data_IF_418167563550
#
_entry.id   IF_418167563550
#
_cell.length_a   1.000
_cell.length_b   1.000
_cell.length_c   1.000
_cell.angle_alpha   90.00
_cell.angle_beta   90.00
_cell.angle_gamma   90.00
#
_symmetry.space_group_name_H-M   'P 1'
#
loop_
_entity.id
_entity.type
_entity.pdbx_description
1 polymer ?
#
# COMPACT_ATOMS: atom_id res chain seq x y z
N UNK A 1 28.07 -0.68 14.91
CA UNK A 1 27.53 -1.23 13.69
C UNK A 1 25.88 -1.16 13.47
N UNK A 2 25.52 -0.86 12.02
CA UNK A 2 24.16 -0.69 11.81
C UNK A 2 23.54 -2.32 12.38
N UNK A 3 22.34 -2.67 13.03
CA UNK A 3 21.62 -3.80 13.01
C UNK A 3 20.89 -4.10 11.23
N UNK A 4 21.07 -5.28 11.15
CA UNK A 4 20.33 -6.20 9.92
C UNK A 4 19.23 -6.26 10.02
N UNK A 5 18.68 -5.96 8.64
CA UNK A 5 17.35 -5.83 8.77
C UNK A 5 16.93 -6.71 7.34
N UNK A 6 15.62 -7.87 7.29
CA UNK A 6 15.25 -8.27 6.17
C UNK A 6 14.30 -7.59 5.53
N UNK A 7 13.77 -7.34 4.33
CA UNK A 7 12.70 -6.64 3.54
C UNK A 7 12.04 -7.82 2.52
N UNK A 8 11.08 -8.08 2.92
CA UNK A 8 10.26 -9.14 2.34
C UNK A 8 8.96 -8.12 1.50
N UNK A 9 9.02 -8.39 0.01
CA UNK A 9 8.17 -8.27 -1.25
C UNK A 9 8.11 -9.24 -1.61
N UNK A 10 6.60 -9.00 -2.36
CA UNK A 10 5.81 -9.99 -3.24
C UNK A 10 7.02 -10.03 -4.42
N UNK A 11 6.99 -8.88 -5.52
CA UNK A 11 7.99 -9.12 -6.90
C UNK A 11 8.59 -8.17 -6.52
N UNK A 12 9.60 -7.24 -7.67
CA UNK A 12 10.57 -6.71 -8.11
C UNK A 12 9.40 -5.54 -8.40
N UNK A 13 9.23 -3.96 -7.86
CA UNK A 13 8.73 -2.89 -8.32
C UNK A 13 9.45 -1.90 -8.17
N UNK A 14 8.99 -0.74 -8.49
CA UNK A 14 10.02 0.92 -8.76
C UNK A 14 9.85 1.13 -7.34
N UNK A 15 8.68 0.88 -6.08
CA UNK A 15 8.55 1.69 -5.11
C UNK A 15 9.45 1.03 -3.81
N UNK A 16 10.07 -0.23 -4.21
CA UNK A 16 10.78 -1.18 -3.44
C UNK A 16 12.25 -0.71 -3.05
N UNK A 17 13.11 -0.32 -4.28
CA UNK A 17 13.87 0.90 -4.28
C UNK A 17 14.13 2.18 -3.26
N UNK A 18 12.53 2.50 -2.78
CA UNK A 18 12.65 3.66 -1.73
C UNK A 18 13.08 3.06 -0.43
N UNK A 19 12.11 2.23 -0.15
CA UNK A 19 12.23 1.73 0.77
C UNK A 19 13.29 1.34 1.26
N UNK A 20 14.43 0.47 0.52
CA UNK A 20 15.58 0.12 0.64
C UNK A 20 16.88 1.23 0.75
N UNK A 21 16.10 1.84 0.16
CA UNK A 21 17.03 3.51 -0.28
C UNK A 21 16.97 3.90 1.29
N UNK A 22 16.03 4.17 1.80
CA UNK A 22 15.83 5.38 3.40
C UNK A 22 15.92 4.08 4.43
N UNK A 23 15.85 2.49 4.24
CA UNK A 23 15.91 2.18 5.48
C UNK A 23 17.87 1.77 5.83
N UNK A 24 18.48 1.73 4.55
CA UNK A 24 20.05 1.65 4.30
C UNK A 24 20.29 2.78 4.36
N UNK A 25 19.68 3.90 5.07
CA UNK A 25 20.67 4.74 6.01
C UNK A 25 20.62 3.88 7.44
N UNK A 26 19.99 3.85 7.96
CA UNK A 26 19.72 3.03 9.60
C UNK A 26 20.15 1.52 9.45
N UNK A 27 20.27 0.81 8.46
CA UNK A 27 20.05 -0.97 8.26
C UNK A 27 21.15 -0.78 7.45
N UNK A 28 21.80 -2.09 7.71
CA UNK A 28 22.06 -3.23 6.83
C UNK A 28 20.99 -4.07 6.40
N UNK A 29 21.00 -3.81 5.01
CA UNK A 29 19.37 -4.27 4.10
C UNK A 29 19.83 -5.22 3.10
N UNK A 30 18.99 -6.02 3.35
CA UNK A 30 18.73 -7.26 2.79
C UNK A 30 17.27 -7.77 2.36
N UNK A 31 17.30 -8.35 1.23
CA UNK A 31 15.85 -8.10 0.74
C UNK A 31 15.44 -9.28 -0.10
N UNK A 32 14.18 -9.66 0.25
CA UNK A 32 13.82 -11.10 -0.50
C UNK A 32 12.49 -11.17 -1.27
N UNK A 33 12.08 -11.33 -2.79
CA UNK A 33 11.10 -11.49 -2.98
C UNK A 33 10.71 -12.86 -3.33
N UNK A 34 8.91 -12.63 -2.80
CA UNK A 34 8.36 -13.94 -2.74
C UNK A 34 7.59 -14.80 -3.96
N UNK A 35 8.02 -14.02 -4.87
CA UNK A 35 7.72 -14.51 -6.73
C UNK A 35 8.99 -15.26 -6.67
N UNK A 36 10.26 -15.28 -6.45
CA UNK A 36 11.52 -15.86 -6.54
C UNK A 36 10.91 -17.72 -6.29
N UNK A 37 9.60 -17.74 -5.33
CA UNK A 37 9.82 -19.08 -4.68
C UNK A 37 8.44 -19.99 -5.44
N UNK A 38 7.61 -19.23 -6.50
CA UNK A 38 6.19 -19.88 -7.26
C UNK A 38 6.36 -21.48 -7.39
N UNK A 39 7.51 -21.75 -7.28
CA UNK A 39 7.32 -23.41 -7.33
C UNK A 39 7.09 -23.98 -6.09
N UNK A 40 7.43 -23.12 -4.73
CA UNK A 40 7.34 -23.57 -3.67
C UNK A 40 6.41 -23.68 -3.03
N UNK A 41 6.12 -24.57 -2.10
CA UNK A 41 4.80 -24.12 -1.12
C UNK A 41 4.89 -23.80 0.41
N UNK A 42 4.30 -23.37 0.87
CA UNK A 42 4.32 -22.51 2.27
C UNK A 42 5.06 -22.51 2.72
N UNK A 43 5.10 -23.79 3.49
CA UNK A 43 6.40 -24.33 4.46
C UNK A 43 7.97 -23.94 3.41
N UNK A 44 7.84 -24.72 2.96
CA UNK A 44 9.39 -24.41 2.03
C UNK A 44 9.64 -22.73 1.91
N UNK A 45 8.69 -21.72 1.84
CA UNK A 45 8.98 -20.70 1.49
C UNK A 45 9.34 -20.16 3.03
N UNK A 46 8.56 -20.75 3.88
CA UNK A 46 9.06 -20.21 5.53
C UNK A 46 10.16 -20.44 6.06
N UNK A 47 10.63 -21.88 5.33
CA UNK A 47 11.50 -22.56 6.05
C UNK A 47 13.27 -21.47 5.48
N UNK A 48 12.92 -21.49 4.31
CA UNK A 48 13.89 -20.16 3.21
C UNK A 48 14.08 -19.16 3.69
N UNK A 49 13.11 -18.25 4.18
CA UNK A 49 12.74 -17.44 5.40
C UNK A 49 13.43 -17.17 6.63
N UNK A 50 13.57 -17.87 7.19
CA UNK A 50 14.03 -18.35 8.67
C UNK A 50 15.05 -19.14 8.05
N UNK A 51 15.59 -19.60 7.76
CA UNK A 51 17.50 -19.64 6.87
C UNK A 51 17.80 -18.76 6.95
N UNK A 52 17.16 -17.28 5.99
CA UNK A 52 18.38 -16.52 5.53
C UNK A 52 18.14 -15.63 7.04
N UNK A 53 16.93 -15.41 7.85
CA UNK A 53 17.14 -14.42 8.78
C UNK A 53 18.37 -15.11 10.10
N UNK A 54 19.12 -16.56 10.16
CA UNK A 54 19.81 -17.03 11.00
C UNK A 54 21.01 -17.22 9.93
N UNK A 55 21.42 -17.39 8.97
CA UNK A 55 22.31 -17.18 8.17
C UNK A 55 23.22 -15.76 8.38
N UNK A 56 22.35 -15.00 8.29
CA UNK A 56 22.28 -13.46 7.45
C UNK A 56 22.24 -12.68 9.11
N UNK A 57 22.22 -13.15 10.08
CA UNK A 57 21.80 -12.84 11.82
C UNK A 57 21.08 -11.53 11.71
N UNK A 58 19.48 -11.44 10.88
CA UNK A 58 18.44 -10.54 10.81
C UNK A 58 18.30 -10.46 12.00
N UNK A 59 18.12 -8.85 13.21
CA UNK A 59 17.19 -8.38 13.91
C UNK A 59 16.38 -8.04 13.59
N UNK A 60 15.34 -7.63 12.61
CA UNK A 60 14.34 -7.08 11.93
C UNK A 60 14.06 -7.48 10.70
N UNK A 61 12.99 -7.61 10.58
CA UNK A 61 12.20 -8.41 9.52
C UNK A 61 11.02 -6.62 8.64
N UNK A 62 11.20 -6.40 7.97
CA UNK A 62 10.07 -5.30 7.45
C UNK A 62 9.49 -6.38 6.15
N UNK A 63 7.95 -6.42 6.47
CA UNK A 63 7.55 -6.66 5.20
C UNK A 63 6.06 -5.76 4.68
N UNK A 64 6.14 -5.24 3.39
CA UNK A 64 4.64 -4.59 2.80
C UNK A 64 3.63 -5.70 3.25
N UNK A 65 2.29 -5.08 2.69
CA UNK A 65 1.00 -5.45 3.26
C UNK A 65 0.84 -6.47 1.59
N UNK A 66 1.52 -5.77 0.44
CA UNK A 66 1.01 -7.02 -0.14
C UNK A 66 1.86 -8.43 -0.49
N UNK A 67 2.95 -8.38 0.41
CA UNK A 67 4.31 -9.61 0.20
C UNK A 67 3.36 -10.82 0.02
N UNK A 68 2.54 -11.30 1.15
CA UNK A 68 1.53 -12.62 0.69
C UNK A 68 0.08 -12.42 1.18
N UNK A 69 -0.06 -11.14 0.82
CA UNK A 69 -1.88 -10.64 0.84
C UNK A 69 -2.12 -11.17 1.86
N UNK A 70 -3.55 -12.51 1.89
CA UNK A 70 -4.29 -13.21 3.01
C UNK A 70 -3.28 -14.15 3.60
N UNK A 71 -2.47 -14.54 3.29
CA UNK A 71 -1.66 -15.54 3.74
C UNK A 71 0.08 -14.41 4.37
N UNK A 72 0.31 -13.41 4.90
CA UNK A 72 0.72 -12.95 5.63
C UNK A 72 0.38 -13.16 7.11
N UNK A 73 -0.81 -12.91 7.96
CA UNK A 73 -0.95 -13.18 8.79
C UNK A 73 -0.24 -14.79 9.48
N UNK A 74 -0.10 -15.85 8.19
CA UNK A 74 0.46 -17.29 8.90
C UNK A 74 1.50 -17.19 8.53
N UNK A 75 2.27 -16.63 7.30
CA UNK A 75 4.02 -16.22 6.76
C UNK A 75 4.45 -15.59 8.34
N UNK A 76 3.85 -14.36 8.68
CA UNK A 76 4.68 -13.88 9.42
C UNK A 76 4.73 -14.42 10.90
N UNK A 77 3.48 -15.37 11.33
CA UNK A 77 3.55 -16.07 12.82
C UNK A 77 4.83 -17.12 12.95
N UNK A 78 5.10 -17.54 11.65
CA UNK A 78 6.03 -18.54 11.44
C UNK A 78 7.15 -18.03 11.34
N UNK A 79 7.62 -16.87 11.14
CA UNK A 79 8.87 -16.57 10.73
C UNK A 79 9.47 -16.37 12.34
N UNK A 80 10.53 -16.56 12.70
CA UNK A 80 11.43 -16.81 13.75
C UNK A 80 11.31 -15.54 14.62
N UNK A 81 11.73 -15.97 16.22
CA UNK A 81 12.10 -14.62 16.69
C UNK A 81 12.16 -13.51 16.61
N UNK A 82 12.34 -12.39 15.86
CA UNK A 82 13.20 -11.56 15.46
C UNK A 82 11.93 -10.04 15.11
N UNK A 83 12.13 -8.85 15.05
CA UNK A 83 11.57 -7.56 15.23
C UNK A 83 10.65 -7.88 14.29
N UNK A 84 9.20 -7.80 14.41
CA UNK A 84 8.64 -7.56 12.80
C UNK A 84 7.67 -6.25 12.50
N UNK A 85 8.41 -5.72 11.49
CA UNK A 85 7.49 -4.36 11.17
C UNK A 85 6.89 -4.41 9.67
N UNK A 86 5.44 -3.90 10.09
CA UNK A 86 4.99 -4.08 8.57
C UNK A 86 4.43 -2.82 7.99
N UNK A 87 4.64 -2.49 6.82
CA UNK A 87 4.91 -1.68 6.19
C UNK A 87 3.26 -1.53 5.67
N UNK A 88 2.26 -0.60 5.23
CA UNK A 88 1.13 -0.50 5.10
C UNK A 88 0.64 0.57 3.66
N UNK A 89 0.17 0.27 2.50
CA UNK A 89 -0.01 1.16 1.71
C UNK A 89 -1.59 1.02 1.51
N UNK A 90 -2.33 2.01 1.28
CA UNK A 90 -3.28 1.74 0.92
C UNK A 90 -4.71 1.39 1.84
N UNK A 91 -3.88 1.45 3.30
CA UNK A 91 -4.81 0.90 4.68
C UNK A 91 -6.01 1.00 4.73
N UNK A 92 -6.82 1.68 4.52
CA UNK A 92 -7.86 2.57 4.41
C UNK A 92 -8.63 1.51 3.48
N UNK A 93 -8.39 1.19 2.33
CA UNK A 93 -8.82 0.10 1.84
C UNK A 93 -9.12 -1.97 2.48
N UNK A 94 -8.26 -1.64 2.79
CA UNK A 94 -7.86 -3.24 3.39
C UNK A 94 -7.52 -2.67 5.22
N UNK A 95 -7.91 -2.21 5.91
CA UNK A 95 -7.68 -1.71 6.75
C UNK A 95 -7.73 -3.18 8.35
N UNK A 96 -9.40 -3.74 8.00
CA UNK A 96 -9.66 -5.00 8.28
C UNK A 96 -8.48 -6.21 8.32
N UNK A 97 -8.55 -6.39 6.97
CA UNK A 97 -6.74 -7.55 6.51
C UNK A 97 -5.78 -7.50 7.47
N UNK A 98 -5.30 -6.16 7.04
CA UNK A 98 -3.90 -5.55 7.84
C UNK A 98 -4.14 -5.54 9.24
N UNK A 99 -5.22 -5.49 9.89
CA UNK A 99 -5.38 -5.82 10.93
C UNK A 99 -5.14 -7.20 11.87
N UNK A 100 -5.93 -7.97 10.91
CA UNK A 100 -5.79 -9.07 11.81
C UNK A 100 -4.10 -9.44 11.19
N UNK A 101 -3.21 -9.30 10.10
CA UNK A 101 -1.97 -9.36 10.00
C UNK A 101 -0.90 -8.75 11.54
N UNK A 102 -1.47 -7.38 11.62
CA UNK A 102 -0.84 -6.58 12.96
C UNK A 102 -0.84 -7.24 14.13
N UNK A 103 -1.59 -8.55 14.21
CA UNK A 103 -1.55 -9.34 15.23
C UNK A 103 -0.01 -10.14 15.46
N UNK A 104 0.49 -9.98 14.42
CA UNK A 104 1.84 -10.40 14.22
C UNK A 104 2.99 -10.13 13.82
N UNK A 105 2.52 -8.68 14.43
CA UNK A 105 3.80 -7.60 14.19
C UNK A 105 3.88 -7.00 15.56
N UNK A 106 4.90 -6.14 15.73
CA UNK A 106 5.65 -5.78 16.80
C UNK A 106 5.32 -4.05 16.66
N UNK A 107 5.12 -3.87 15.19
CA UNK A 107 5.18 -2.00 14.75
C UNK A 107 4.64 -2.31 13.62
N UNK A 108 4.31 -0.78 13.26
CA UNK A 108 2.99 -0.81 11.91
C UNK A 108 3.97 0.36 11.80
N UNK A 109 3.87 0.71 10.58
CA UNK A 109 4.51 1.55 9.68
C UNK A 109 3.29 2.11 8.91
N UNK A 110 2.34 3.41 9.04
CA UNK A 110 1.12 3.16 8.53
C UNK A 110 1.09 5.07 6.94
N UNK A 111 1.18 4.59 5.88
CA UNK A 111 0.79 5.88 4.92
C UNK A 111 -0.40 6.71 5.26
N UNK A 112 -1.52 6.17 6.09
CA UNK A 112 -2.48 6.55 6.15
C UNK A 112 -2.51 7.18 7.66
N UNK A 113 -2.49 8.57 7.39
CA UNK A 113 -2.82 9.18 9.41
C UNK A 113 -3.55 8.81 9.82
N UNK A 114 -4.94 8.91 9.34
CA UNK A 114 -6.35 7.78 10.13
C UNK A 114 -6.05 6.87 10.47
N UNK A 115 -5.31 5.64 9.57
CA UNK A 115 -5.34 4.47 9.89
C UNK A 115 -4.33 3.92 10.70
N UNK A 116 -3.56 4.99 11.30
CA UNK A 116 -2.32 4.94 11.93
C UNK A 116 -3.28 5.06 13.18
N UNK A 117 -3.87 5.81 13.68
CA UNK A 117 -4.68 6.20 14.61
C UNK A 117 -5.74 5.26 15.31
N UNK A 118 -6.63 4.43 14.07
CA UNK A 118 -7.29 3.10 14.38
C UNK A 118 -6.34 2.01 15.33
N UNK A 119 -5.06 1.79 14.32
CA UNK A 119 -4.17 1.24 14.83
C UNK A 119 -3.77 0.93 16.32
N UNK A 120 -3.45 2.58 16.52
CA UNK A 120 -3.19 2.85 18.58
C UNK A 120 -4.43 3.12 18.88
N UNK A 121 -5.60 3.27 18.42
CA UNK A 121 -6.46 3.11 19.36
C UNK A 121 -7.25 1.36 19.39
N UNK A 122 -6.76 0.87 19.16
CA UNK A 122 -6.49 -1.02 19.40
C UNK A 122 -4.78 -1.74 20.10
N UNK A 123 -4.63 -0.50 20.79
CA UNK A 123 -3.34 -0.80 21.60
C UNK A 123 -2.22 -0.95 20.39
N UNK A 124 -1.77 -1.34 19.03
CA UNK A 124 -0.97 -1.56 18.32
C UNK A 124 0.30 -0.42 18.63
N UNK A 125 1.51 -0.88 18.60
CA UNK A 125 2.94 0.54 18.51
C UNK A 125 2.96 0.68 16.86
N UNK A 126 2.16 1.92 15.85
CA UNK A 126 1.76 2.49 14.84
C UNK A 126 2.70 3.43 15.15
N UNK A 127 2.76 4.20 13.22
CA UNK A 127 3.80 5.36 12.99
C UNK A 127 3.19 5.64 12.22
N UNK A 128 3.07 6.84 11.52
CA UNK A 128 2.72 7.29 10.25
C UNK A 128 3.51 7.69 9.44
N UNK A 129 4.24 7.07 8.45
CA UNK A 129 4.78 7.35 7.82
C UNK A 129 4.58 7.65 6.01
N UNK A 130 4.94 9.19 5.81
CA UNK A 130 4.94 9.43 4.41
C UNK A 130 4.79 8.91 3.36
N UNK A 131 4.08 8.95 2.18
CA UNK A 131 4.29 7.63 0.88
C UNK A 131 5.50 7.88 0.92
N UNK A 132 6.08 6.63 0.12
CA UNK A 132 7.71 6.16 -0.07
C UNK A 132 7.82 7.11 -1.60
N UNK A 133 8.73 8.31 -1.49
CA UNK A 133 8.83 8.94 -2.87
C UNK A 133 10.47 9.57 -2.26
N UNK A 134 11.44 9.75 -3.28
CA UNK A 134 12.81 10.04 -2.87
C UNK A 134 12.62 11.37 -3.30
N UNK A 135 12.54 12.35 -2.43
CA UNK A 135 13.16 14.12 -2.30
C UNK A 135 14.70 13.82 -3.42
N UNK A 136 15.85 13.26 -3.39
CA UNK A 136 16.47 13.59 -4.20
C UNK A 136 16.22 13.47 -5.85
N UNK A 137 15.24 12.82 -6.01
CA UNK A 137 14.23 11.92 -7.43
C UNK A 137 13.42 12.69 -7.72
N UNK A 138 12.28 12.62 -7.10
CA UNK A 138 11.66 13.85 -7.14
C UNK A 138 12.00 15.16 -6.71
N UNK A 139 12.21 16.75 -7.60
CA UNK A 139 12.56 17.52 -7.43
C UNK A 139 12.35 18.32 -8.49
N UNK A 140 12.44 20.04 -8.33
CA UNK A 140 11.89 21.10 -8.98
C UNK A 140 12.71 21.14 -10.05
N UNK A 141 12.73 20.62 -11.58
CA UNK A 141 13.68 21.26 -12.46
C UNK A 141 13.64 22.50 -13.02
N UNK A 142 12.85 23.12 -12.56
CA UNK A 142 12.79 24.74 -12.82
C UNK A 142 12.37 25.04 -14.35
N UNK A 143 11.74 24.33 -14.61
CA UNK A 143 10.83 24.44 -16.03
C UNK A 143 10.18 25.45 -16.29
N UNK A 144 10.09 26.05 -16.97
CA UNK A 144 8.42 26.97 -17.64
C UNK A 144 7.28 26.03 -17.78
N UNK A 145 6.61 26.63 -16.78
CA UNK A 145 5.25 26.38 -16.74
C UNK A 145 4.22 25.97 -17.71
N UNK A 146 4.27 25.11 -18.89
CA UNK A 146 3.53 24.96 -19.95
C UNK A 146 2.30 24.29 -20.16
N UNK A 147 2.25 23.73 -18.79
CA UNK A 147 1.02 23.08 -18.89
C UNK A 147 -0.23 23.49 -17.43
N UNK A 148 -1.62 23.40 -18.07
CA UNK A 148 -2.50 24.33 -17.28
C UNK A 148 -2.71 23.27 -16.27
N UNK A 149 -3.23 22.11 -16.60
CA UNK A 149 -3.00 21.55 -15.55
C UNK A 149 -3.29 19.38 -16.43
N UNK A 150 -1.90 18.88 -15.03
CA UNK A 150 -1.98 17.73 -15.44
C UNK A 150 -2.40 16.67 -14.16
N UNK A 151 -3.08 15.37 -14.95
CA UNK A 151 -3.59 14.81 -14.10
C UNK A 151 -2.67 13.13 -14.38
N UNK A 152 -2.59 12.68 -13.69
CA UNK A 152 -1.50 11.31 -13.57
C UNK A 152 -1.75 9.95 -13.18
N UNK A 153 -2.02 9.22 -13.48
CA UNK A 153 -2.32 7.73 -12.90
C UNK A 153 -3.71 6.90 -13.40
N UNK A 154 -4.63 6.17 -13.31
CA UNK A 154 -5.69 5.74 -13.81
C UNK A 154 -7.02 6.30 -14.08
N UNK A 155 -7.18 6.64 -14.98
CA UNK A 155 -8.81 7.61 -14.89
C UNK A 155 -9.79 6.44 -15.05
N UNK A 156 -10.46 6.40 -14.41
CA UNK A 156 -11.39 5.77 -13.66
C UNK A 156 -12.67 6.47 -13.41
N UNK A 157 -13.71 5.77 -13.77
CA UNK A 157 -14.93 6.43 -13.24
C UNK A 157 -15.53 7.96 -12.88
N UNK A 158 -15.25 8.17 -11.71
CA UNK A 158 -15.44 9.29 -11.15
C UNK A 158 -14.50 10.35 -11.30
N UNK A 159 -13.22 10.01 -11.23
CA UNK A 159 -11.91 10.87 -11.72
C UNK A 159 -12.48 11.11 -13.10
N UNK A 160 -12.78 10.46 -13.91
CA UNK A 160 -13.05 10.97 -15.35
C UNK A 160 -14.08 11.50 -15.57
N UNK A 161 -15.16 11.96 -14.86
CA UNK A 161 -16.59 12.41 -14.37
C UNK A 161 -15.71 14.22 -14.51
N UNK A 162 -14.61 14.41 -13.60
CA UNK A 162 -14.34 15.49 -12.93
C UNK A 162 -13.59 15.80 -13.97
N UNK A 163 -12.62 15.16 -14.95
CA UNK A 163 -11.87 15.57 -15.72
C UNK A 163 -12.68 16.14 -17.65
N UNK A 164 -13.67 15.46 -17.44
CA UNK A 164 -14.30 15.66 -18.64
C UNK A 164 -14.96 17.02 -18.31
N UNK A 165 -15.87 17.36 -17.45
CA UNK A 165 -16.49 18.39 -16.78
C UNK A 165 -15.74 19.74 -16.83
N UNK A 166 -14.02 19.44 -15.92
CA UNK A 166 -13.17 20.67 -16.36
C UNK A 166 -12.80 20.87 -17.93
N UNK A 167 -12.76 19.87 -18.74
CA UNK A 167 -12.88 20.42 -20.17
C UNK A 167 -13.57 20.65 -21.12
N UNK A 168 -15.08 20.16 -20.30
CA UNK A 168 -16.37 21.04 -21.02
C UNK A 168 -16.23 22.37 -20.81
N UNK A 169 -15.67 22.88 -19.94
CA UNK A 169 -15.70 24.10 -18.98
C UNK A 169 -14.04 24.65 -19.85
N UNK A 170 -13.82 24.32 -20.42
CA UNK A 170 -12.32 24.81 -21.07
C UNK A 170 -11.40 24.71 -20.59
N UNK A 171 -11.03 24.17 -19.36
CA UNK A 171 -9.65 23.88 -18.71
C UNK A 171 -8.94 23.01 -19.49
N UNK A 172 -7.86 23.02 -20.11
CA UNK A 172 -6.65 22.04 -20.81
C UNK A 172 -6.27 21.23 -19.38
N UNK A 173 -6.56 20.22 -19.87
CA UNK A 173 -6.24 18.73 -18.78
C UNK A 173 -5.11 17.95 -20.02
N UNK A 174 -3.57 17.97 -19.40
CA UNK A 174 -3.08 16.42 -19.70
C UNK A 174 -3.11 15.60 -19.02
N UNK A 175 -3.45 14.63 -19.41
CA UNK A 175 -3.57 13.16 -18.70
C UNK A 175 -2.90 12.01 -19.43
N UNK A 176 -1.71 11.21 -18.11
CA UNK A 176 -0.83 10.74 -17.98
C UNK A 176 -0.91 9.20 -17.44
N UNK A 177 -0.68 8.05 -18.13
CA UNK A 177 -0.80 7.10 -17.13
C UNK A 177 -2.26 6.21 -17.36
N UNK A 178 -2.89 6.53 -17.78
CA UNK A 178 -3.93 5.99 -18.89
C UNK A 178 -3.85 4.73 -19.61
N UNK A 179 -4.70 3.63 -19.57
CA UNK A 179 -4.43 3.05 -21.34
C UNK A 179 -2.82 2.56 -21.42
N UNK A 180 -2.31 2.83 -22.64
CA UNK A 180 -0.93 2.98 -22.93
C UNK A 180 0.06 3.96 -22.56
N UNK A 181 -0.27 5.25 -21.98
CA UNK A 181 0.38 6.18 -22.44
C UNK A 181 0.76 6.61 -20.29
N UNK A 182 2.00 5.61 -20.73
CA UNK A 182 2.70 5.75 -19.79
C UNK A 182 3.85 6.95 -19.80
N UNK A 183 4.30 7.28 -18.74
CA UNK A 183 5.72 8.23 -18.40
C UNK A 183 6.10 7.52 -18.20
N UNK A 184 7.83 7.22 -18.12
CA UNK A 184 9.01 6.83 -17.44
C UNK A 184 8.93 8.08 -16.13
N UNK A 185 9.86 7.89 -15.28
CA UNK A 185 9.67 8.44 -13.71
C UNK A 185 10.36 9.69 -14.33
N UNK A 186 11.72 9.61 -15.14
CA UNK A 186 11.90 10.84 -14.91
C UNK A 186 10.65 11.71 -15.96
N UNK A 187 10.46 11.17 -17.06
CA UNK A 187 9.23 12.08 -18.05
C UNK A 187 7.87 12.56 -16.82
N UNK A 188 7.65 12.06 -15.98
CA UNK A 188 7.00 12.45 -15.30
C UNK A 188 7.18 13.49 -14.28
N UNK A 189 8.75 13.27 -13.92
CA UNK A 189 9.08 14.68 -13.18
C UNK A 189 9.37 15.64 -13.79
N UNK A 190 9.78 15.35 -15.73
CA UNK A 190 9.40 16.67 -16.15
C UNK A 190 8.12 17.11 -16.44
N UNK A 191 7.51 16.44 -16.60
CA UNK A 191 5.53 17.21 -16.95
C UNK A 191 5.34 17.77 -15.75
N UNK A 192 5.80 17.37 -14.81
CA UNK A 192 5.11 17.55 -13.17
C UNK A 192 5.81 19.00 -13.05
N UNK A 193 6.91 18.91 -13.25
CA UNK A 193 7.62 20.68 -12.95
C UNK A 193 7.21 21.48 -14.15
N UNK A 194 6.91 21.25 -15.52
CA UNK A 194 6.13 21.87 -16.68
C UNK A 194 4.61 22.70 -15.79
N UNK A 195 4.04 21.64 -15.05
CA UNK A 195 2.90 21.88 -15.05
C UNK A 195 2.11 23.16 -14.20
N UNK A 196 1.59 23.69 -13.88
CA UNK A 196 0.58 24.70 -13.44
C UNK A 196 0.29 24.31 -12.00
N UNK A 197 -0.49 23.57 -12.24
CA UNK A 197 -1.38 22.83 -11.31
C UNK A 197 -1.53 21.29 -11.55
N UNK A 198 -1.91 20.64 -10.25
CA UNK A 198 -1.58 18.89 -10.69
C UNK A 198 -2.72 18.77 -9.92
N UNK A 199 -3.57 17.92 -10.62
CA UNK A 199 -5.04 17.13 -9.87
C UNK A 199 -4.66 15.89 -8.71
N UNK A 200 -5.23 15.87 -7.83
CA UNK A 200 -5.18 14.75 -7.00
C UNK A 200 -6.35 14.22 -6.37
N UNK A 201 -6.70 13.00 -7.16
CA UNK A 201 -8.41 12.35 -6.14
C UNK A 201 -8.02 11.11 -5.40
N UNK A 202 -8.69 11.33 -4.23
CA UNK A 202 -8.05 11.06 -3.05
C UNK A 202 -8.95 9.67 -2.73
N UNK A 203 -10.18 9.30 -3.39
CA UNK A 203 -11.33 8.32 -3.29
C UNK A 203 -10.88 7.00 -3.92
N UNK A 204 -10.95 6.24 -3.28
CA UNK A 204 -10.98 4.88 -3.37
C UNK A 204 -11.21 4.45 -4.17
N UNK A 205 -10.70 3.33 -5.50
CA UNK A 205 -11.54 2.79 -6.35
C UNK A 205 -12.42 1.85 -6.03
N UNK A 206 -13.35 1.84 -5.42
CA UNK A 206 -14.71 1.01 -4.51
C UNK A 206 -14.74 -0.59 -4.93
N UNK A 207 -14.57 -0.30 -6.15
CA UNK A 207 -15.29 -1.98 -7.03
C UNK A 207 -14.04 -2.74 -7.20
N UNK A 208 -13.03 -2.66 -7.18
CA UNK A 208 -11.83 -3.63 -7.14
C UNK A 208 -11.24 -4.44 -5.63
N UNK A 209 -11.52 -3.67 -4.85
CA UNK A 209 -10.98 -4.03 -3.40
C UNK A 209 -12.49 -4.57 -2.80
N UNK A 210 -13.46 -4.38 -3.24
CA UNK A 210 -14.63 -4.92 -2.26
C UNK A 210 -15.55 -6.28 -2.68
N UNK A 211 -14.18 -7.09 -3.02
CA UNK A 211 -14.82 -8.68 -2.59
C UNK A 211 -14.35 -9.36 -1.44
N UNK A 212 -14.22 -8.69 -0.58
CA UNK A 212 -13.05 -9.09 0.67
C UNK A 212 -13.78 -8.87 1.65
N UNK A 213 -14.49 -7.32 2.19
CA UNK A 213 -15.06 -6.96 3.28
C UNK A 213 -16.19 -5.99 3.25
N UNK A 214 -16.80 -5.72 4.13
CA UNK A 214 -18.20 -4.79 3.75
C UNK A 214 -18.26 -3.40 2.70
N UNK A 215 -18.65 -3.41 1.12
CA UNK A 215 -18.08 -2.53 0.39
C UNK A 215 -18.62 -1.35 0.62
N UNK A 216 -19.50 -1.17 1.35
CA UNK A 216 -20.46 -0.16 1.15
C UNK A 216 -19.39 1.33 1.92
N UNK A 217 -18.82 0.38 3.03
CA UNK A 217 -17.20 1.32 3.55
C UNK A 217 -16.31 1.65 2.73
N UNK A 218 -15.93 1.32 1.90
CA UNK A 218 -15.15 1.35 1.24
C UNK A 218 -15.40 2.74 -0.04
N UNK A 219 -16.63 2.85 -0.59
CA UNK A 219 -17.11 4.04 -1.30
C UNK A 219 -16.77 5.21 -0.93
N UNK A 220 -16.83 5.07 1.04
CA UNK A 220 -16.81 6.35 1.55
C UNK A 220 -14.94 6.91 1.97
N UNK A 221 -14.38 6.01 1.61
CA UNK A 221 -12.93 6.44 1.85
C UNK A 221 -12.31 6.80 1.13
N UNK A 222 -11.21 7.95 1.63
CA UNK A 222 -10.69 8.95 0.76
C UNK A 222 -9.03 8.80 1.88
N UNK A 223 -8.09 8.61 0.53
CA UNK A 223 -6.88 8.01 1.38
C UNK A 223 -5.70 9.60 0.74
N UNK A 224 -4.31 9.94 1.12
CA UNK A 224 -3.36 10.22 1.13
C UNK A 224 -2.56 9.76 -0.07
N UNK A 225 -2.29 10.38 -1.01
CA UNK A 225 -1.82 9.71 -2.45
C UNK A 225 -0.33 10.11 -2.70
N UNK A 226 -0.01 9.63 -2.99
CA UNK A 226 1.45 9.77 -2.90
C UNK A 226 1.77 10.95 -4.57
N UNK A 227 0.85 10.77 -5.33
CA UNK A 227 0.35 11.74 -6.04
C UNK A 227 0.86 13.61 -5.49
N UNK A 228 0.13 13.88 -4.29
CA UNK A 228 0.17 14.87 -3.59
C UNK A 228 1.40 15.08 -3.63
N UNK A 229 2.39 14.19 -2.93
CA UNK A 229 3.64 14.57 -2.69
C UNK A 229 4.76 14.90 -3.73
N UNK A 230 4.85 14.29 -4.88
CA UNK A 230 5.14 14.14 -5.56
C UNK A 230 5.44 15.28 -6.36
N UNK A 231 4.18 15.97 -6.73
CA UNK A 231 3.67 17.22 -6.95
C UNK A 231 4.50 18.41 -6.06
N UNK A 232 4.44 18.34 -5.16
CA UNK A 232 4.81 19.55 -4.04
C UNK A 232 6.74 19.28 -4.06
N UNK A 233 7.11 18.33 -4.21
CA UNK A 233 8.66 17.90 -4.31
C UNK A 233 9.24 18.43 -5.81
N UNK A 234 8.56 18.23 -6.35
CA UNK A 234 8.69 19.02 -8.01
C UNK A 234 7.99 20.40 -8.06
N UNK A 235 7.81 21.11 -7.58
CA UNK A 235 7.39 22.35 -7.03
C UNK A 235 6.54 22.68 -8.19
N UNK A 236 5.33 21.61 -8.10
CA UNK A 236 4.39 22.02 -8.56
C UNK A 236 2.98 22.44 -7.54
N UNK A 237 2.12 22.91 -7.45
CA UNK A 237 0.64 23.47 -6.85
C UNK A 237 -0.15 21.99 -7.01
N UNK A 238 -0.77 21.27 -6.24
CA UNK A 238 -1.86 20.36 -5.84
C UNK A 238 -2.89 20.83 -5.78
N UNK A 239 -3.95 19.99 -6.84
CA UNK A 239 -5.69 20.60 -5.91
C UNK A 239 -5.79 19.38 -5.66
N UNK A 240 -6.35 19.29 -4.29
CA UNK A 240 -6.87 17.71 -4.15
C UNK A 240 -8.30 17.34 -3.99
N UNK A 241 -8.80 16.56 -4.32
CA UNK A 241 -10.24 16.20 -3.82
C UNK A 241 -9.55 15.99 -2.26
N UNK A 242 -11.05 16.17 -1.20
CA UNK A 242 -10.84 16.35 0.21
C UNK A 242 -10.70 14.86 0.68
N UNK A 243 -9.42 14.80 1.71
CA UNK A 243 -9.47 13.70 2.37
C UNK A 243 -9.33 13.69 4.14
N UNK A 244 -10.05 13.06 5.03
CA UNK A 244 -9.42 13.13 6.33
C UNK A 244 -8.09 12.82 6.60
N UNK A 245 -7.26 12.17 6.15
CA UNK A 245 -5.98 11.82 6.45
C UNK A 245 -5.15 13.08 6.01
N UNK A 246 -5.75 13.92 4.94
CA UNK A 246 -4.76 15.30 4.37
C UNK A 246 -5.60 16.30 5.60
N UNK A 247 -7.00 16.62 5.85
CA UNK A 247 -6.32 17.23 6.73
C UNK A 247 -5.60 16.98 8.34
N UNK A 248 -5.61 15.88 8.75
CA UNK A 248 -4.59 16.06 9.47
C UNK A 248 -2.82 16.28 9.61
N UNK A 249 -2.60 15.96 8.38
CA UNK A 249 -0.92 17.10 7.62
C UNK A 249 -0.87 18.07 7.16
N UNK A 250 -2.04 18.67 6.45
CA UNK A 250 -2.37 19.85 6.06
C UNK A 250 -3.71 20.71 6.25
N UNK A 251 -3.39 22.17 6.45
CA UNK A 251 -4.70 22.94 6.60
C UNK A 251 -5.24 23.11 5.08
N UNK A 252 -5.87 24.01 4.72
CA UNK A 252 -6.78 24.70 3.52
C UNK A 252 -5.95 25.51 3.12
N UNK A 253 -4.99 26.59 3.83
CA UNK A 253 -3.71 27.39 2.94
C UNK A 253 -2.46 26.65 2.68
N UNK A 254 -2.42 25.45 2.92
CA UNK A 254 -1.08 24.42 2.39
C UNK A 254 -1.70 23.37 1.10
N UNK A 255 -3.09 23.07 1.38
CA UNK A 255 -3.54 22.87 0.16
C UNK A 255 -5.05 22.67 -0.32
N UNK A 256 -5.21 23.43 -1.82
CA UNK A 256 -6.42 23.68 -1.88
C UNK A 256 -7.61 23.02 -1.84
N UNK A 257 -8.56 22.34 -1.38
CA UNK A 257 -9.27 20.52 -1.49
C UNK A 257 -10.17 21.12 -1.68
N UNK A 258 -11.16 20.02 -2.75
CA UNK A 258 -12.20 20.27 -3.11
C UNK A 258 -13.13 18.56 -3.05
N UNK A 259 -14.67 19.04 -3.02
CA UNK A 259 -15.97 17.79 -3.00
C UNK A 259 -16.77 17.52 -3.67
N UNK A 260 -16.71 18.80 -4.93
CA UNK A 260 -17.72 18.73 -5.70
C UNK A 260 -16.66 19.00 -7.19
N UNK A 261 -17.50 18.88 -8.18
CA UNK A 261 -16.73 19.58 -9.57
C UNK A 261 -16.78 21.08 -9.46
N UNK A 262 -17.96 21.56 -9.53
CA UNK A 262 -17.75 22.84 -9.53
C UNK A 262 -16.99 23.56 -8.61
N UNK A 263 -16.57 23.07 -6.99
CA UNK A 263 -15.65 23.36 -6.51
C UNK A 263 -13.93 23.42 -7.17
N UNK A 264 -13.69 22.17 -7.64
CA UNK A 264 -12.80 21.90 -8.29
C UNK A 264 -12.45 22.82 -9.68
N UNK A 265 -13.46 23.58 -10.60
CA UNK A 265 -13.03 24.17 -11.56
C UNK A 265 -13.12 25.60 -10.89
N UNK A 266 -13.54 26.12 -9.96
CA UNK A 266 -13.87 27.44 -9.03
C UNK A 266 -11.73 27.60 -8.44
N UNK A 267 -11.49 26.24 -7.90
CA UNK A 267 -10.18 26.16 -7.40
C UNK A 267 -9.39 26.70 -8.68
N UNK A 268 -9.45 25.21 -9.41
CA UNK A 268 -8.59 25.78 -10.97
C UNK A 268 -8.72 26.74 -11.55
N UNK A 269 -9.44 27.16 -11.85
CA UNK A 269 -9.85 29.14 -12.22
C UNK A 269 -9.35 29.93 -11.28
N UNK A 270 -9.23 30.17 -10.24
CA UNK A 270 -9.07 31.37 -9.35
C UNK A 270 -7.22 31.01 -9.73
N UNK A 271 -6.48 29.93 -9.61
CA UNK A 271 -5.20 29.85 -9.79
C UNK A 271 -4.51 29.92 -11.57
N UNK A 272 -5.57 29.55 -12.51
CA UNK A 272 -4.73 29.50 -13.31
C UNK A 272 -4.95 31.37 -14.32
N UNK A 273 -6.22 31.99 -13.26
CA UNK A 273 -5.94 33.62 -13.44
C UNK A 273 -5.08 34.09 -12.79
N UNK A 274 -4.59 34.21 -11.89
CA UNK A 274 -3.51 34.60 -11.00
C UNK A 274 -1.80 33.78 -10.74
N UNK A 275 -1.46 34.39 -11.47
CA UNK A 275 0.16 33.93 -11.47
C UNK A 275 0.94 34.16 -10.09
N UNK A 276 0.44 35.14 -9.47
CA UNK A 276 1.27 35.18 -8.24
C UNK A 276 1.05 34.72 -6.96
N UNK A 277 -0.63 34.48 -7.20
CA UNK A 277 -1.08 33.12 -6.03
C UNK A 277 -1.01 31.95 -6.37
N UNK A 278 -0.60 31.72 -7.61
CA UNK A 278 -0.46 30.28 -8.14
C UNK A 278 1.51 30.05 -7.21
N UNK A 279 2.22 30.93 -8.26
CA UNK A 279 3.27 30.99 -7.32
C UNK A 279 3.58 31.13 -6.16
N UNK A 280 3.31 31.69 -5.12
CA UNK A 280 2.75 31.79 -3.80
C UNK A 280 2.40 30.19 -3.42
N UNK A 281 1.31 30.31 -3.60
CA UNK A 281 1.11 28.55 -2.90
C UNK A 281 1.87 27.49 -3.24
N UNK A 282 1.93 27.43 -4.94
CA UNK A 282 3.07 26.00 -5.41
C UNK A 282 4.54 26.17 -4.35
N UNK A 283 5.01 27.58 -3.78
CA UNK A 283 6.28 27.23 -2.91
C UNK A 283 6.31 27.17 -1.86
N UNK A 284 5.15 27.40 -0.92
CA UNK A 284 4.75 27.23 -0.05
C UNK A 284 3.97 25.59 0.47
N UNK A 285 3.37 25.30 -0.66
CA UNK A 285 3.59 23.33 -0.60
C UNK A 285 4.90 23.04 -0.95
N UNK A 286 5.51 23.51 -1.77
CA UNK A 286 6.79 22.72 -1.91
C UNK A 286 7.61 22.44 -0.85
N UNK A 287 7.97 23.63 -0.23
CA UNK A 287 8.40 24.03 1.28
C UNK A 287 7.60 22.91 2.30
N UNK A 288 6.74 22.52 2.49
CA UNK A 288 5.96 21.82 3.20
C UNK A 288 6.09 20.50 2.75
N UNK A 289 6.51 20.13 1.39
CA UNK A 289 6.62 18.40 1.32
C UNK A 289 8.15 18.39 1.23
N UNK A 290 9.31 18.87 1.01
CA UNK A 290 10.09 18.93 1.76
C UNK A 290 10.62 18.80 3.04
N UNK A 291 10.02 19.54 3.98
CA UNK A 291 9.97 19.46 5.48
C UNK A 291 9.61 18.00 5.88
N UNK A 292 8.53 17.33 5.37
CA UNK A 292 7.90 16.19 5.71
C UNK A 292 8.43 15.10 5.04
N UNK A 293 9.61 15.56 4.20
CA UNK A 293 10.86 14.34 3.40
C UNK A 293 11.81 14.59 4.35
N UNK A 294 12.12 15.40 5.47
CA UNK A 294 13.38 15.70 6.11
C UNK A 294 13.77 14.68 7.27
N UNK A 295 14.93 14.02 6.63
CA UNK A 295 15.13 12.36 7.39
C UNK A 295 14.67 12.29 9.05
N UNK A 296 15.86 13.56 9.49
CA UNK A 296 15.86 13.84 10.57
C UNK A 296 14.68 14.11 11.56
N UNK A 297 13.76 15.01 11.12
CA UNK A 297 12.58 15.06 11.59
C UNK A 297 11.40 14.15 11.77
N UNK A 298 10.96 13.34 10.63
CA UNK A 298 9.71 12.39 10.13
C UNK A 298 10.48 11.41 10.30
N UNK A 299 11.58 10.60 9.85
CA UNK A 299 11.97 9.22 10.17
C UNK A 299 13.14 8.68 11.18
N UNK A 300 13.91 9.77 11.89
CA UNK A 300 14.81 9.24 12.69
C UNK A 300 13.76 8.96 13.87
N UNK A 301 12.61 9.46 14.61
CA UNK A 301 11.78 9.06 15.71
C UNK A 301 10.80 7.80 15.20
N UNK A 302 10.65 7.27 13.96
CA UNK A 302 10.39 6.27 14.08
C UNK A 302 11.51 4.75 14.42
N UNK A 303 12.37 5.20 13.46
CA UNK A 303 13.86 4.50 13.82
C UNK A 303 14.14 4.11 15.24
N UNK A 304 14.04 5.06 16.01
CA UNK A 304 14.42 4.81 17.28
C UNK A 304 13.24 4.04 17.83
N UNK A 305 11.98 4.12 17.89
CA UNK A 305 11.14 3.55 17.88
C UNK A 305 10.88 1.90 17.86
N UNK A 306 11.52 1.36 16.66
CA UNK A 306 11.80 0.46 16.05
C UNK A 306 12.95 -0.15 17.07
N UNK A 307 13.78 0.44 17.48
CA UNK A 307 15.01 0.09 17.91
C UNK A 307 14.56 -0.11 19.40
N UNK A 308 13.54 0.15 20.39
CA UNK A 308 13.36 -0.02 21.76
C UNK A 308 12.41 -1.03 21.63
N UNK A 309 12.36 -1.55 22.69
CA UNK A 309 11.66 -2.86 23.38
C UNK A 309 10.44 -2.99 22.85
N UNK A 310 9.67 -3.94 22.51
CA UNK A 310 8.52 -4.37 21.90
C UNK A 310 7.39 -4.30 23.27
N UNK A 311 6.87 -3.22 23.24
CA UNK A 311 5.44 -3.17 23.93
C UNK A 311 4.55 -4.18 23.61
N UNK A 312 3.75 -4.95 24.88
CA UNK A 312 2.72 -6.19 24.78
C UNK A 312 1.46 -5.51 23.74
N UNK A 313 1.04 -6.16 23.40
CA UNK A 313 -0.78 -5.56 22.77
C UNK A 313 -1.54 -5.67 23.70
N UNK A 314 -2.74 -4.80 23.53
CA UNK A 314 -3.68 -4.73 24.88
C UNK A 314 -4.46 -5.82 23.92
N UNK A 315 -4.97 -5.67 22.70
CA UNK A 315 -6.05 -6.10 22.22
C UNK A 315 -5.90 -6.52 21.22
N UNK A 316 -5.85 -8.34 20.75
CA UNK A 316 -5.80 -8.82 19.31
C UNK A 316 -6.89 -9.44 18.39
N UNK A 317 -7.01 -8.49 17.76
CA UNK A 317 -8.19 -8.41 16.83
C UNK A 317 -8.43 -9.81 16.64
N UNK A 318 -9.77 -10.54 16.34
CA UNK A 318 -10.34 -11.54 15.89
C UNK A 318 -10.05 -12.41 14.11
N UNK A 319 -9.44 -13.47 14.19
CA UNK A 319 -8.98 -14.29 12.96
C UNK A 319 -10.64 -14.68 12.60
N UNK A 320 -11.35 -14.00 11.71
CA UNK A 320 -12.65 -13.91 11.07
C UNK A 320 -12.50 -14.95 9.90
N UNK A 321 -13.62 -15.93 10.09
CA UNK A 321 -13.88 -17.05 8.83
C UNK A 321 -13.89 -17.03 7.70
N UNK A 322 -14.00 -15.67 6.94
CA UNK A 322 -13.81 -15.15 5.72
C UNK A 322 -12.80 -14.71 5.94
N UNK A 323 -11.55 -14.53 6.60
CA UNK A 323 -10.12 -14.69 6.32
C UNK A 323 -9.23 -15.64 5.79
N UNK A 324 -9.35 -16.63 7.11
CA UNK A 324 -9.08 -17.77 6.57
C UNK A 324 -9.51 -18.57 5.34
N UNK A 325 -10.49 -18.45 4.85
CA UNK A 325 -11.65 -19.27 4.22
C UNK A 325 -10.71 -18.79 2.53
N UNK A 326 -10.31 -17.62 2.35
CA UNK A 326 -9.62 -16.91 1.45
C UNK A 326 -8.27 -17.17 1.43
N UNK A 327 -7.60 -17.12 2.56
CA UNK A 327 -6.07 -17.82 2.10
C UNK A 327 -6.15 -19.25 2.17
N UNK A 328 -6.84 -20.17 2.61
CA UNK A 328 -7.05 -21.68 2.16
C UNK A 328 -7.55 -21.63 1.00
N UNK A 329 -8.11 -21.11 -0.17
CA UNK A 329 -8.56 -21.21 -1.21
C UNK A 329 -7.53 -20.56 -2.14
N UNK A 330 -6.65 -19.81 -1.53
CA UNK A 330 -5.18 -19.54 -2.24
C UNK A 330 -4.11 -20.47 -2.62
N UNK A 331 -4.30 -21.48 -1.15
CA UNK A 331 -3.18 -22.55 -1.18
C UNK A 331 -4.13 -23.50 -2.08
N UNK A 332 -4.64 -23.90 -1.88
CA UNK A 332 -5.78 -24.55 -3.26
C UNK A 332 -5.77 -24.32 -4.73
N UNK A 333 -5.48 -23.04 -5.33
CA UNK A 333 -5.74 -22.49 -6.76
C UNK A 333 -4.28 -22.36 -7.11
N UNK A 334 -3.37 -22.66 -6.45
CA UNK A 334 -2.05 -22.76 -7.22
C UNK A 334 -1.58 -24.28 -7.59
N UNK A 335 -2.30 -25.24 -7.01
CA UNK A 335 -2.24 -26.80 -7.34
C UNK A 335 -2.70 -27.78 -7.79
N UNK A 336 -4.08 -27.49 -8.40
CA UNK A 336 -5.08 -28.54 -8.90
C UNK A 336 -4.78 -28.90 -10.10
N UNK A 337 -3.83 -30.06 -9.99
CA UNK A 337 -3.82 -31.18 -11.47
C UNK A 337 -4.62 -32.03 -10.85
N UNK A 338 -5.17 -32.91 -12.03
CA UNK A 338 -5.91 -34.23 -11.58
C UNK A 338 -4.98 -35.68 -11.10
N UNK A 339 -3.58 -35.34 -12.25
CA UNK A 339 -2.89 -36.32 -11.56
C UNK A 339 -2.42 -36.28 -10.39
N UNK A 340 -2.29 -35.99 -9.20
CA UNK A 340 -1.83 -35.46 -7.84
C UNK A 340 -3.13 -35.46 -6.88
N UNK A 341 -3.38 -36.80 -7.04
CA UNK A 341 -4.15 -36.96 -5.35
C UNK A 341 -3.51 -37.04 -4.12
N UNK A 342 -1.84 -37.44 -4.42
CA UNK A 342 -0.81 -36.38 -3.48
C UNK A 342 -0.88 -35.32 -3.11
N UNK A 343 -1.06 -34.85 -4.14
CA UNK A 343 -1.00 -33.01 -3.74
C UNK A 343 -1.75 -32.30 -3.47
N UNK A 344 -2.90 -32.91 -2.98
CA UNK A 344 -4.20 -32.76 -2.79
C UNK A 344 -4.15 -32.91 -1.08
N UNK A 345 -3.43 -34.09 -0.73
CA UNK A 345 -3.50 -34.67 0.22
C UNK A 345 -1.86 -33.27 1.05
N UNK A 346 -1.18 -33.11 0.60
CA UNK A 346 -0.16 -32.02 0.76
C UNK A 346 -0.78 -30.69 0.91
N UNK A 347 -1.72 -30.24 0.11
CA UNK A 347 -2.58 -29.24 0.15
C UNK A 347 -3.55 -28.79 1.06
N UNK A 348 -4.03 -30.09 1.69
CA UNK A 348 -4.63 -29.98 3.25
C UNK A 348 -4.39 -30.07 4.34
N UNK A 349 -2.97 -30.44 4.06
CA UNK A 349 -1.99 -30.38 5.28
C UNK A 349 -1.63 -28.97 5.31
N UNK A 350 -1.16 -28.10 4.63
CA UNK A 350 -0.90 -26.68 4.30
C UNK A 350 -2.00 -25.83 4.97
N UNK A 351 -3.44 -26.03 4.26
CA UNK A 351 -4.67 -25.32 4.81
C UNK A 351 -4.61 -25.42 6.43
N UNK A 352 -4.38 -26.76 6.61
CA UNK A 352 -4.64 -27.23 8.20
C UNK A 352 -3.53 -26.36 8.94
N UNK A 353 -2.04 -26.66 8.66
CA UNK A 353 -0.87 -25.69 9.42
C UNK A 353 -1.42 -23.93 9.48
N UNK A 354 -2.41 -23.71 8.36
CA UNK A 354 -2.23 -21.90 7.89
C UNK A 354 -3.89 -21.72 9.12
N UNK A 355 -4.31 -23.18 9.54
CA UNK A 355 -5.32 -22.84 10.67
C UNK A 355 -5.43 -23.04 12.07
N UNK A 356 -4.11 -23.47 12.29
CA UNK A 356 -3.18 -23.96 13.74
C UNK A 356 -3.85 -22.67 14.66
N UNK A 357 -4.66 -21.11 14.57
CA UNK A 357 -4.06 -20.12 15.37
C UNK A 357 -5.56 -19.70 15.14
N UNK A 358 -6.39 -20.29 14.52
CA UNK A 358 -7.88 -19.72 14.46
C UNK A 358 -8.87 -21.20 15.32
N UNK A 359 -9.98 -20.44 15.75
CA UNK A 359 -10.42 -20.79 16.59
C UNK A 359 -11.24 -22.74 15.79
N UNK A 360 -11.84 -23.89 16.84
CA UNK A 360 -11.44 -25.30 16.11
C UNK A 360 -12.92 -24.82 15.22
N UNK A 361 -13.74 -24.15 15.79
CA UNK A 361 -14.98 -24.12 14.37
C UNK A 361 -14.60 -23.73 13.18
N UNK A 362 -13.90 -22.09 12.92
CA UNK A 362 -12.88 -22.13 11.78
C UNK A 362 -12.63 -23.31 11.05
N UNK A 363 -11.67 -23.82 11.66
CA UNK A 363 -10.58 -24.92 11.44
C UNK A 363 -12.18 -26.36 10.88
N UNK A 364 -12.91 -26.53 11.56
CA UNK A 364 -13.65 -27.32 11.00
C UNK A 364 -14.50 -26.91 9.36
N UNK A 365 -14.88 -25.81 9.28
CA UNK A 365 -15.62 -24.84 8.48
C UNK A 365 -15.15 -24.80 7.44
N UNK A 366 -13.99 -24.14 7.25
CA UNK A 366 -12.38 -24.49 6.46
C UNK A 366 -12.39 -25.29 5.91
N UNK A 367 -12.34 -26.66 6.67
CA UNK A 367 -11.31 -27.72 6.06
C UNK A 367 -12.94 -28.54 5.36
N UNK A 368 -13.94 -28.50 5.80
CA UNK A 368 -15.04 -29.03 4.92
C UNK A 368 -15.54 -28.30 3.78
N UNK A 369 -15.24 -26.94 3.63
CA UNK A 369 -15.19 -26.63 2.37
C UNK A 369 -13.74 -26.39 1.27
N UNK A 370 -13.04 -26.63 1.99
CA UNK A 370 -11.73 -26.98 1.58
C UNK A 370 -12.01 -28.64 0.69
N UNK A 371 -12.03 -29.24 1.32
CA UNK A 371 -12.78 -30.90 0.80
C UNK A 371 -13.59 -30.74 -0.35
N UNK A 372 -14.33 -29.95 -0.36
CA UNK A 372 -15.63 -29.59 -1.05
C UNK A 372 -15.32 -29.37 -2.63
N UNK A 373 -14.18 -28.41 -2.48
CA UNK A 373 -13.98 -27.47 -3.41
C UNK A 373 -12.76 -28.24 -4.43
N UNK A 374 -12.09 -29.03 -3.57
CA UNK A 374 -10.87 -30.45 -3.75
C UNK A 374 -11.88 -30.90 -4.79
N UNK A 375 -13.30 -31.77 -4.48
CA UNK A 375 -13.92 -32.22 -5.20
C UNK A 375 -14.48 -32.05 -6.19
N UNK A 376 -14.76 -30.21 -6.12
CA UNK A 376 -15.39 -29.90 -7.26
C UNK A 376 -14.62 -29.68 -8.66
N UNK A 377 -13.15 -28.83 -8.09
CA UNK A 377 -12.60 -28.96 -8.86
C UNK A 377 -12.01 -30.16 -10.42
N UNK A 378 -12.10 -31.51 -9.53
CA UNK A 378 -11.24 -32.77 -9.99
C UNK A 378 -12.32 -32.73 -10.18
N UNK A 379 -13.99 -32.67 -10.45
CA UNK A 379 -14.92 -32.99 -10.95
C UNK A 379 -14.86 -32.17 -12.34
N UNK A 380 -14.87 -31.05 -12.22
CA UNK A 380 -14.74 -29.88 -13.62
C UNK A 380 -13.44 -30.38 -14.28
N UNK A 381 -12.39 -30.57 -14.01
CA UNK A 381 -11.56 -31.02 -14.57
C UNK A 381 -11.46 -32.12 -15.62
N UNK A 382 -12.10 -33.19 -15.15
CA UNK A 382 -12.76 -34.50 -15.91
C UNK A 382 -13.32 -33.87 -17.15
N UNK A 383 -14.58 -33.12 -16.36
CA UNK A 383 -15.68 -32.80 -17.66
C UNK A 383 -14.87 -31.97 -19.29
N UNK A 384 -13.44 -31.18 -18.78
CA UNK A 384 -12.72 -30.23 -19.53
C UNK A 384 -12.33 -30.97 -20.80
N UNK A 385 -12.23 -32.19 -20.12
CA UNK A 385 -11.38 -33.30 -21.11
C UNK A 385 -11.71 -34.12 -21.88
N UNK A 386 -13.00 -34.42 -21.87
CA UNK A 386 -14.21 -34.70 -22.96
C UNK A 386 -14.76 -33.63 -23.35
#
# INVERSE_FOLDING_TARGET
MKKKCLILFKWPNYLNKYLISKLSNFYEVEHLFISNYKNENFSQTVDKINSTIEYKKIEIVFFDVDFAKFMNFFFINRIKKVKKVMVTYDDYAVHEMNAITANSCDIILCQCPLSTLKYREKGYESYWMPPENDANIFKNYNLNKEIDVLFFGQLRNDRKKFIDFLIDNGIKVKIVGHESNWATEEELIKLISKSKIVLNFSKSLGETVTNYAAADIYKFHYQLKGRLIQSGLCGTLCISEYSPGQEMIFNEKEIPMFRTQDECLEIVNRYLSNNELLKKHSNHFSSKMLELYEEKVNFKPIYKAIDQPTFKKVELVAIPYWYVRIAAKQIIKKNISIWNMLSSFSQLKQVLKVLEKSSIYVQLLVTIETILNILWYSIKSIKSKN
#
